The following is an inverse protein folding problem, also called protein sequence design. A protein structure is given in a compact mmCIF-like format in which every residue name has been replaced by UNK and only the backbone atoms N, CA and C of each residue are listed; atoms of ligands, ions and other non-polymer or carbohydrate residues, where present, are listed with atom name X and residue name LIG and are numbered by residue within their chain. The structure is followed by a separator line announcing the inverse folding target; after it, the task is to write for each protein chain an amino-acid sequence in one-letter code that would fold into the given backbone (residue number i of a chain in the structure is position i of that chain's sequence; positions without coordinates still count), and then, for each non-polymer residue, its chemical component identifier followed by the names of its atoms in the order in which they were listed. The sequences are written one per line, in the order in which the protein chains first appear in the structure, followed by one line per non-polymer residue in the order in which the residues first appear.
data_IF_196116314837
#
_entry.id   IF_196116314837
#
_cell.length_a   1.000
_cell.length_b   1.000
_cell.length_c   1.000
_cell.angle_alpha   90.00
_cell.angle_beta   90.00
_cell.angle_gamma   90.00
#
_symmetry.space_group_name_H-M   'P 1'
#
loop_
_entity.id
_entity.type
_entity.pdbx_description
1 polymer ?
#
# COMPACT_ATOMS: atom_id res chain seq x y z
N UNK A 1 -24.03 4.23 -18.73
CA UNK A 1 -23.24 3.26 -18.43
C UNK A 1 -21.93 3.77 -18.08
N UNK A 2 -21.31 3.98 -16.70
CA UNK A 2 -19.77 4.32 -16.30
C UNK A 2 -19.22 3.41 -15.68
N UNK A 3 -18.06 3.09 -16.22
CA UNK A 3 -16.90 2.25 -16.25
C UNK A 3 -15.59 2.71 -15.42
N UNK A 4 -15.66 2.34 -14.44
CA UNK A 4 -13.72 2.50 -13.80
C UNK A 4 -13.19 2.18 -14.17
N UNK A 5 -12.25 1.99 -15.10
CA UNK A 5 -10.62 1.55 -15.71
C UNK A 5 -9.74 1.67 -14.35
N UNK A 6 -9.58 1.83 -14.01
CA UNK A 6 -8.21 2.08 -12.83
C UNK A 6 -8.81 1.94 -11.24
N UNK A 7 -9.12 1.07 -10.75
CA UNK A 7 -9.83 0.65 -9.37
C UNK A 7 -8.83 -0.09 -8.29
N UNK A 8 -8.54 -0.02 -6.88
CA UNK A 8 -7.73 -0.73 -6.67
C UNK A 8 -8.76 -1.55 -5.17
N UNK A 9 -8.38 -2.94 -5.04
CA UNK A 9 -9.18 -3.30 -3.26
C UNK A 9 -7.55 -4.12 -2.72
N UNK A 10 -7.64 -3.93 -1.55
CA UNK A 10 -6.48 -5.05 -0.98
C UNK A 10 -6.75 -5.01 0.54
N UNK A 11 -6.21 -6.46 0.88
CA UNK A 11 -6.66 -6.91 2.54
C UNK A 11 -5.66 -5.88 3.34
N UNK A 12 -5.54 -5.85 4.21
CA UNK A 12 -4.80 -5.67 5.69
C UNK A 12 -3.50 -5.87 5.08
N UNK A 13 -2.70 -4.57 4.55
CA UNK A 13 -1.40 -4.66 4.01
C UNK A 13 -0.10 -5.07 5.09
N UNK A 14 -0.68 -5.25 6.32
CA UNK A 14 0.25 -6.03 7.39
C UNK A 14 0.37 -7.35 7.16
N UNK A 15 -0.79 -7.89 6.35
CA UNK A 15 -0.29 -9.22 5.76
C UNK A 15 0.33 -9.50 5.03
N UNK A 16 0.35 -11.01 4.42
CA UNK A 16 1.46 -11.48 3.70
C UNK A 16 1.02 -10.93 2.17
N UNK A 17 -0.04 -10.68 1.67
CA UNK A 17 -0.34 -10.03 0.60
C UNK A 17 0.08 -10.60 -0.90
N UNK A 18 0.12 -11.98 -0.80
CA UNK A 18 0.67 -12.75 -1.84
C UNK A 18 2.45 -13.28 -1.45
N UNK A 19 3.25 -13.08 -0.84
CA UNK A 19 4.54 -13.31 -0.73
C UNK A 19 4.27 -14.54 0.74
N UNK A 20 5.59 -14.68 0.95
CA UNK A 20 5.51 -16.35 1.75
C UNK A 20 5.67 -16.39 3.37
N UNK A 21 6.31 -15.05 3.52
CA UNK A 21 5.62 -14.32 4.89
C UNK A 21 5.36 -13.11 5.07
N UNK A 22 4.73 -12.60 6.06
CA UNK A 22 4.67 -11.26 6.21
C UNK A 22 5.89 -10.54 6.59
N UNK A 23 7.01 -11.09 7.05
CA UNK A 23 8.19 -10.12 6.85
C UNK A 23 8.86 -10.31 5.34
N UNK A 24 8.64 -10.67 4.73
CA UNK A 24 8.81 -11.07 3.06
C UNK A 24 8.14 -10.01 2.16
N UNK A 25 6.82 -9.82 2.63
CA UNK A 25 6.26 -8.37 2.52
C UNK A 25 6.75 -7.26 2.83
N UNK A 26 7.08 -7.30 4.34
CA UNK A 26 7.54 -5.83 4.67
C UNK A 26 8.69 -5.34 4.06
N UNK A 27 10.03 -6.71 3.62
CA UNK A 27 11.27 -5.77 2.74
C UNK A 27 10.63 -5.39 1.59
N UNK A 28 9.45 -5.90 1.05
CA UNK A 28 9.35 -5.62 -0.12
C UNK A 28 8.68 -3.80 -0.45
N UNK A 29 8.00 -3.82 0.55
CA UNK A 29 7.40 -2.75 0.79
C UNK A 29 7.98 -1.68 1.24
N UNK A 30 9.03 -1.65 2.28
CA UNK A 30 10.35 -0.94 2.84
C UNK A 30 11.15 -0.60 1.29
N UNK A 31 11.22 -1.74 0.63
CA UNK A 31 12.24 -1.34 -0.48
C UNK A 31 11.29 -0.40 -1.74
N UNK A 32 9.88 -1.00 -1.83
CA UNK A 32 9.31 0.01 -2.68
C UNK A 32 9.06 1.50 -2.53
N UNK A 33 9.11 1.46 -1.02
CA UNK A 33 8.97 2.72 -0.42
C UNK A 33 9.99 3.97 -0.41
N UNK A 34 10.92 3.42 -0.20
CA UNK A 34 12.48 3.81 -0.25
C UNK A 34 12.68 4.03 -1.65
N UNK A 35 11.97 3.91 -2.75
CA UNK A 35 12.36 4.19 -3.98
C UNK A 35 10.76 5.47 -4.44
N UNK A 36 9.63 5.41 -3.83
CA UNK A 36 8.97 5.91 -4.08
C UNK A 36 8.70 7.83 -4.33
N UNK A 37 8.27 8.37 -5.16
CA UNK A 37 8.42 9.92 -5.02
C UNK A 37 7.86 11.11 -4.09
N UNK A 38 6.53 9.90 -3.72
CA UNK A 38 6.34 11.42 -2.41
C UNK A 38 6.87 11.45 -1.53
N UNK A 39 7.52 12.95 -1.13
CA UNK A 39 8.13 13.04 0.51
C UNK A 39 7.98 12.95 1.86
N UNK A 40 8.62 12.03 2.26
CA UNK A 40 7.83 11.78 4.23
C UNK A 40 8.11 13.44 4.33
N UNK A 41 7.79 13.63 5.56
CA UNK A 41 8.10 14.51 6.65
C UNK A 41 8.39 13.76 8.17
N UNK A 42 9.64 14.67 8.87
CA UNK A 42 9.26 14.68 9.83
C UNK A 42 8.13 15.01 11.02
N UNK A 43 7.56 14.29 11.87
CA UNK A 43 6.66 14.04 12.85
C UNK A 43 6.36 15.47 13.57
N UNK A 44 7.83 15.57 14.34
CA UNK A 44 7.69 16.59 15.44
C UNK A 44 7.34 18.00 15.07
N UNK A 45 7.99 18.75 13.84
CA UNK A 45 8.00 20.00 13.24
C UNK A 45 7.48 20.01 11.39
N UNK A 46 7.03 19.03 11.33
CA UNK A 46 6.68 19.01 9.19
C UNK A 46 8.03 19.22 8.49
N UNK A 47 9.17 19.00 9.06
CA UNK A 47 10.60 19.33 7.84
C UNK A 47 10.34 18.03 7.59
N UNK A 48 10.96 18.24 5.59
CA UNK A 48 11.30 17.15 4.68
C UNK A 48 12.01 16.54 4.92
N UNK A 49 11.07 14.80 5.24
CA UNK A 49 12.98 13.80 4.60
C UNK A 49 13.05 13.64 3.73
N UNK A 50 13.54 12.35 4.09
CA UNK A 50 13.62 11.26 2.64
C UNK A 50 13.78 9.88 2.90
N UNK A 51 12.97 9.22 1.79
CA UNK A 51 12.91 7.46 1.84
C UNK A 51 13.69 7.08 1.40
N UNK A 52 14.86 7.52 0.94
CA UNK A 52 16.22 6.74 1.06
C UNK A 52 16.96 6.49 1.75
N UNK A 53 16.29 7.16 3.55
CA UNK A 53 17.15 7.01 4.68
C UNK A 53 16.43 4.76 4.76
N UNK A 54 15.41 4.57 4.13
CA UNK A 54 14.79 2.94 4.65
C UNK A 54 15.93 1.87 3.91
N UNK A 55 16.86 2.41 3.09
CA UNK A 55 18.19 0.80 2.60
C UNK A 55 19.16 1.86 2.58
N UNK A 56 19.97 1.09 2.90
CA UNK A 56 21.58 1.07 2.45
C UNK A 56 21.65 0.86 0.73
N UNK A 57 21.63 1.79 0.08
CA UNK A 57 21.43 2.19 -1.50
C UNK A 57 22.74 1.12 -2.30
N UNK A 58 24.03 1.21 -1.32
CA UNK A 58 25.03 0.19 -1.76
C UNK A 58 24.47 -1.52 -2.11
N UNK A 59 24.29 -2.14 -1.27
CA UNK A 59 23.59 -3.11 -1.18
C UNK A 59 22.43 -3.51 -2.14
N UNK A 60 21.65 -2.38 -2.61
CA UNK A 60 20.92 -2.66 -3.84
C UNK A 60 20.88 -3.48 -5.07
N UNK A 61 20.38 -4.78 -5.56
CA UNK A 61 19.01 -4.77 -4.93
C UNK A 61 18.63 -6.24 -3.69
N UNK A 62 19.73 -6.35 -2.84
CA UNK A 62 19.51 -7.69 -2.48
C UNK A 62 18.29 -7.03 -1.35
N UNK A 63 17.44 -8.17 -0.31
CA UNK A 63 16.80 -7.99 0.55
C UNK A 63 17.22 -7.63 1.86
N UNK A 64 18.75 -7.65 1.80
CA UNK A 64 19.25 -7.42 3.49
C UNK A 64 19.65 -5.80 3.27
N UNK A 65 19.44 -5.14 2.16
CA UNK A 65 19.72 -3.91 2.08
C UNK A 65 18.75 -2.65 3.11
N UNK A 66 17.62 -3.68 3.07
CA UNK A 66 16.34 -2.56 3.83
C UNK A 66 17.40 -2.77 5.20
N UNK A 67 16.79 -1.50 5.98
CA UNK A 67 17.54 -0.80 7.92
C UNK A 67 16.26 -1.01 8.37
N UNK A 68 17.06 -2.12 9.17
CA UNK A 68 16.08 -1.50 10.49
C UNK A 68 15.79 -0.19 11.63
N UNK A 69 14.97 0.42 11.09
CA UNK A 69 13.88 1.29 11.16
C UNK A 69 13.01 1.57 11.99
N UNK A 70 12.05 0.57 12.75
CA UNK A 70 10.55 0.24 13.21
C UNK A 70 10.04 0.85 11.95
N UNK A 71 10.38 0.34 10.34
CA UNK A 71 9.61 0.67 9.43
C UNK A 71 8.06 -0.31 9.28
N UNK A 72 7.20 1.03 9.72
CA UNK A 72 6.13 -0.13 9.06
C UNK A 72 4.30 0.88 9.35
N UNK A 73 3.51 0.22 8.43
CA UNK A 73 2.34 0.79 8.39
C UNK A 73 2.06 1.20 9.55
N UNK A 74 1.33 2.04 10.07
CA UNK A 74 0.38 2.73 11.34
C UNK A 74 -1.37 2.64 10.69
N UNK A 75 -1.83 4.10 10.93
CA UNK A 75 -3.41 4.11 10.58
C UNK A 75 -3.72 5.18 9.40
N UNK A 76 -4.46 5.47 9.16
CA UNK A 76 -4.58 6.39 8.24
C UNK A 76 -3.98 6.31 6.67
N UNK A 77 -3.97 5.59 6.62
CA UNK A 77 -3.06 5.24 5.33
C UNK A 77 -1.06 5.78 4.91
N UNK A 78 -0.74 5.89 6.20
CA UNK A 78 0.50 6.23 6.71
C UNK A 78 1.69 5.26 6.81
N UNK A 79 2.60 5.03 6.55
CA UNK A 79 4.22 4.48 7.07
C UNK A 79 4.58 5.30 7.83
N UNK A 80 5.23 4.56 8.61
CA UNK A 80 6.54 5.82 9.93
C UNK A 80 7.51 4.78 10.08
N UNK A 81 8.36 5.68 10.29
CA UNK A 81 10.38 5.00 11.08
C UNK A 81 10.81 6.00 11.42
N UNK A 82 12.41 5.33 11.98
CA UNK A 82 12.88 6.02 13.14
C UNK A 82 14.22 5.95 12.62
N UNK A 83 14.48 7.34 12.52
CA UNK A 83 16.05 7.38 12.18
C UNK A 83 16.86 8.42 13.45
N UNK A 84 17.60 7.99 14.30
CA UNK A 84 18.65 8.79 15.07
C UNK A 84 17.44 9.09 15.96
N UNK A 85 16.90 8.86 16.61
CA UNK A 85 15.45 8.82 17.52
C UNK A 85 14.62 9.81 17.15
N UNK A 86 14.15 10.23 15.63
CA UNK A 86 13.43 11.08 14.59
C UNK A 86 12.38 10.39 13.97
N UNK A 87 11.08 10.96 14.00
CA UNK A 87 10.36 9.91 13.53
C UNK A 87 9.96 10.68 12.49
N UNK A 88 9.56 9.41 11.72
CA UNK A 88 9.48 10.32 9.93
C UNK A 88 8.05 9.59 9.84
N UNK A 89 7.38 10.26 8.70
CA UNK A 89 5.81 9.51 7.93
C UNK A 89 5.78 10.27 7.19
N UNK A 90 5.36 9.07 6.28
CA UNK A 90 5.13 9.17 5.15
C UNK A 90 3.35 8.85 4.41
N UNK A 91 2.43 9.51 3.71
CA UNK A 91 1.16 9.37 3.54
C UNK A 91 1.06 8.50 2.36
N UNK A 92 1.07 7.89 2.46
CA UNK A 92 0.64 6.61 1.27
C UNK A 92 -0.54 6.28 0.68
N UNK A 93 -1.58 5.90 1.23
CA UNK A 93 -2.94 5.42 1.09
C UNK A 93 -3.32 6.96 1.28
N UNK A 94 -4.79 7.57 0.96
CA UNK A 94 -5.90 8.50 1.45
C UNK A 94 -5.88 8.38 2.99
N UNK A 95 -6.01 9.32 3.73
CA UNK A 95 -6.27 9.17 4.81
C UNK A 95 -7.65 8.30 5.56
N UNK A 96 -8.74 8.45 4.46
CA UNK A 96 -9.73 7.62 4.29
C UNK A 96 -9.50 6.65 5.03
N UNK A 97 -7.99 5.44 4.50
CA UNK A 97 -7.73 4.08 4.95
C UNK A 97 -7.37 4.15 5.82
N UNK A 98 -8.59 4.22 7.31
CA UNK A 98 -8.22 4.02 8.38
C UNK A 98 -7.24 3.01 9.22
N UNK A 99 -7.69 1.76 8.67
CA UNK A 99 -7.32 0.37 9.02
C UNK A 99 -6.31 -0.34 8.09
N UNK A 100 -5.78 0.87 6.71
CA UNK A 100 -4.83 0.26 6.54
C UNK A 100 -5.04 -0.91 5.16
N UNK A 101 -6.58 -1.10 5.03
CA UNK A 101 -7.60 -2.05 3.71
C UNK A 101 -8.22 -1.45 3.21
N UNK A 102 -8.30 -1.56 2.20
CA UNK A 102 -9.98 -1.27 1.51
C UNK A 102 -10.29 -2.46 0.60
N UNK A 103 -11.26 -3.22 1.21
CA UNK A 103 -11.75 -4.19 0.82
C UNK A 103 -12.99 -4.00 -0.09
N UNK A 104 -13.05 -4.97 -0.73
CA UNK A 104 -13.86 -4.91 -2.13
C UNK A 104 -15.85 -4.26 -2.02
N UNK A 105 -15.81 -4.53 -0.59
CA UNK A 105 -16.97 -3.98 0.05
C UNK A 105 -17.41 -2.61 -0.15
N UNK A 106 -16.10 -1.84 0.36
CA UNK A 106 -16.09 -0.36 0.40
C UNK A 106 -16.17 0.37 -1.20
N UNK A 107 -15.28 -0.36 -1.93
CA UNK A 107 -15.83 -0.24 -3.14
C UNK A 107 -16.91 0.50 -4.09
N UNK A 108 -17.87 -0.96 -3.82
CA UNK A 108 -19.18 -1.56 -4.12
C UNK A 108 -19.74 -0.19 -3.62
N UNK A 109 -19.77 -0.12 -2.20
CA UNK A 109 -20.95 0.92 -2.08
C UNK A 109 -20.09 2.31 -2.36
N UNK A 110 -19.08 2.98 -2.72
CA UNK A 110 -18.56 4.02 -3.19
C UNK A 110 -19.04 3.98 -5.33
N UNK A 111 -19.05 2.87 -5.53
CA UNK A 111 -19.67 2.76 -6.72
C UNK A 111 -21.27 3.09 -6.78
N UNK A 112 -21.79 2.41 -6.06
CA UNK A 112 -23.15 2.84 -5.52
C UNK A 112 -23.56 3.98 -5.38
N UNK A 113 -23.02 4.74 -4.32
CA UNK A 113 -22.82 6.11 -4.18
C UNK A 113 -22.71 7.11 -5.32
N UNK A 114 -21.55 6.75 -6.18
CA UNK A 114 -21.14 8.05 -7.54
C UNK A 114 -22.23 7.16 -8.68
N UNK A 115 -23.00 5.80 -8.56
CA UNK A 115 -23.42 5.35 -9.97
C UNK A 115 -22.58 4.82 -11.14
N UNK A 116 -21.31 4.48 -10.67
CA UNK A 116 -20.54 3.33 -11.28
C UNK A 116 -20.81 2.28 -11.60
N UNK A 117 -21.12 1.47 -12.74
CA UNK A 117 -21.63 0.78 -13.08
C UNK A 117 -20.82 -1.18 -13.13
N UNK A 118 -19.28 -0.46 -13.31
CA UNK A 118 -18.79 -1.55 -13.17
C UNK A 118 -17.02 -1.07 -12.43
N UNK A 119 -16.08 -1.71 -12.50
CA UNK A 119 -14.71 -1.26 -12.34
C UNK A 119 -13.60 -2.51 -12.71
N UNK A 120 -12.41 -2.11 -13.19
CA UNK A 120 -11.33 -3.09 -13.46
C UNK A 120 -10.60 -2.49 -12.38
N UNK A 121 -10.20 -4.01 -11.75
CA UNK A 121 -9.07 -3.84 -10.26
C UNK A 121 -7.80 -3.94 -10.92
N UNK A 122 -7.01 -3.06 -10.47
CA UNK A 122 -5.43 -3.43 -10.75
C UNK A 122 -4.83 -3.70 -9.08
N UNK A 123 -3.89 -4.14 -9.29
CA UNK A 123 -2.85 -4.71 -8.27
C UNK A 123 -1.89 -3.51 -8.06
N UNK A 124 -1.73 -2.93 -6.93
CA UNK A 124 -0.87 -2.50 -6.47
C UNK A 124 0.54 -3.15 -5.82
N UNK A 125 1.56 -3.01 -6.89
CA UNK A 125 2.78 -3.92 -6.83
C UNK A 125 3.60 -2.94 -5.37
N UNK A 126 3.80 -2.13 -5.36
CA UNK A 126 4.48 -1.35 -4.19
C UNK A 126 3.85 -2.31 -2.78
N UNK A 127 2.64 -2.94 -2.72
CA UNK A 127 2.30 -3.51 -1.41
C UNK A 127 2.45 -4.76 -1.46
N UNK A 128 2.18 -5.60 -2.70
CA UNK A 128 1.87 -7.33 -3.24
C UNK A 128 1.51 -7.28 -4.58
N UNK A 129 1.53 -8.82 -4.15
CA UNK A 129 1.12 -9.56 -5.68
C UNK A 129 -0.27 -9.68 -5.95
N UNK A 130 -0.65 -9.82 -5.02
CA UNK A 130 -2.37 -9.34 -4.66
C UNK A 130 -3.40 -10.20 -6.08
N UNK A 131 -2.85 -11.14 -6.74
CA UNK A 131 -3.64 -11.61 -7.64
C UNK A 131 -4.53 -12.63 -7.60
N UNK A 132 -4.71 -13.68 -6.11
CA UNK A 132 -5.45 -14.23 -5.47
C UNK A 132 -6.61 -13.90 -4.91
N UNK A 133 -6.13 -12.41 -4.06
CA UNK A 133 -7.09 -11.03 -3.75
C UNK A 133 -8.03 -10.86 -4.50
N UNK A 134 -7.43 -10.36 -5.96
CA UNK A 134 -8.17 -9.24 -6.97
C UNK A 134 -9.16 -10.72 -7.68
N UNK A 135 -8.93 -11.90 -7.94
CA UNK A 135 -9.67 -13.25 -8.21
C UNK A 135 -11.08 -13.40 -7.05
N UNK A 136 -10.53 -13.34 -6.13
CA UNK A 136 -11.99 -13.66 -4.95
C UNK A 136 -12.62 -12.62 -5.00
N UNK A 137 -12.17 -10.94 -5.39
CA UNK A 137 -13.02 -9.93 -5.37
C UNK A 137 -14.07 -10.17 -6.63
N UNK A 138 -13.13 -10.78 -7.60
CA UNK A 138 -13.74 -10.60 -8.86
C UNK A 138 -15.34 -11.83 -8.87
N UNK A 139 -14.59 -12.71 -8.30
CA UNK A 139 -15.84 -13.93 -7.93
C UNK A 139 -17.15 -13.59 -6.95
N UNK A 140 -16.28 -13.11 -5.61
CA UNK A 140 -17.66 -12.06 -4.85
C UNK A 140 -18.82 -10.78 -5.64
N UNK A 141 -18.24 -9.97 -6.31
CA UNK A 141 -19.42 -9.02 -6.94
C UNK A 141 -18.58 -9.74 -8.56
N UNK A 142 -20.06 -10.74 -8.98
CA UNK A 142 -19.38 -10.78 -10.78
C UNK A 142 -20.96 -9.57 -11.20
N UNK A 143 -20.65 -9.24 -12.31
CA UNK A 143 -20.88 -7.90 -13.05
C UNK A 143 -20.16 -6.78 -12.65
N UNK A 144 -19.90 -6.74 -11.30
CA UNK A 144 -19.17 -5.27 -10.98
C UNK A 144 -17.58 -5.10 -11.03
N UNK A 145 -16.97 -6.38 -10.68
CA UNK A 145 -15.51 -6.37 -10.03
C UNK A 145 -15.05 -7.10 -11.37
N UNK A 146 -13.77 -6.45 -12.39
CA UNK A 146 -13.06 -7.47 -13.28
C UNK A 146 -12.06 -7.10 -12.58
N UNK A 147 -10.90 -8.45 -13.31
CA UNK A 147 -9.73 -8.32 -12.60
C UNK A 147 -8.43 -8.29 -14.16
N UNK A 148 -7.30 -7.06 -13.71
CA UNK A 148 -6.50 -7.31 -14.94
C UNK A 148 -5.11 -8.15 -14.60
#
# INVERSE_FOLDING_TARGET
MLFDGHAYCFPDVRGVMGFSSPEAQHVHVQKALANHHVQPWRERDHRPGSTRTLMDQSRWPDDDCVLDLNFGPTSHGRYEWTVDGERYVKQYFPPSIADMSYPPANLIAEMDYTQVSGALLHRNPYVGLGNDFIANCVRQYPGRLYGA
#
